data_IF_782206968947
#
_entry.id   IF_782206968947
#
_cell.length_a   1.000
_cell.length_b   1.000
_cell.length_c   1.000
_cell.angle_alpha   90.00
_cell.angle_beta   90.00
_cell.angle_gamma   90.00
#
_symmetry.space_group_name_H-M   'P 1'
#
loop_
_entity.id
_entity.type
_entity.pdbx_description
1 polymer ?
#
# COMPACT_ATOMS: atom_id res chain seq x y z
N UNK A 1 -23.95 -31.99 -10.52
CA UNK A 1 -22.93 -32.52 -9.38
C UNK A 1 -22.31 -31.71 -10.44
N UNK A 2 -22.12 -31.48 -11.13
CA UNK A 2 -21.11 -30.99 -12.43
C UNK A 2 -20.57 -29.72 -11.89
N UNK A 3 -21.28 -28.75 -11.09
CA UNK A 3 -20.85 -27.18 -11.45
C UNK A 3 -20.80 -26.94 -10.03
N UNK A 4 -20.87 -27.85 -8.85
CA UNK A 4 -20.12 -27.45 -7.70
C UNK A 4 -18.99 -27.99 -7.36
N UNK A 5 -18.37 -29.03 -8.55
CA UNK A 5 -17.11 -29.25 -8.58
C UNK A 5 -16.09 -27.94 -9.07
N UNK A 6 -16.68 -27.44 -9.96
CA UNK A 6 -15.98 -26.51 -10.81
C UNK A 6 -16.04 -25.12 -9.89
N UNK A 7 -16.21 -24.72 -9.42
CA UNK A 7 -16.16 -23.47 -8.08
C UNK A 7 -14.92 -24.02 -7.34
N UNK A 8 -14.81 -25.16 -7.11
CA UNK A 8 -14.06 -25.19 -5.48
C UNK A 8 -12.03 -24.63 -6.10
N UNK A 9 -11.83 -25.21 -6.84
CA UNK A 9 -10.77 -24.81 -7.59
C UNK A 9 -10.44 -23.38 -7.99
N UNK A 10 -11.31 -22.43 -8.53
CA UNK A 10 -11.37 -20.98 -8.55
C UNK A 10 -11.23 -20.83 -7.29
N UNK A 11 -12.23 -20.82 -6.09
CA UNK A 11 -12.17 -20.30 -4.60
C UNK A 11 -11.26 -20.65 -4.09
N UNK A 12 -10.18 -22.05 -4.41
CA UNK A 12 -8.69 -22.36 -3.77
C UNK A 12 -7.72 -21.62 -4.20
N UNK A 13 -7.77 -21.11 -5.68
CA UNK A 13 -6.73 -20.32 -6.14
C UNK A 13 -6.97 -18.66 -5.66
N UNK A 14 -8.18 -18.01 -5.57
CA UNK A 14 -8.48 -17.00 -5.45
C UNK A 14 -8.14 -17.08 -3.88
N UNK A 15 -8.10 -17.59 -2.64
CA UNK A 15 -8.05 -18.07 -1.27
C UNK A 15 -6.26 -17.89 -0.89
N UNK A 16 -5.68 -18.63 -2.02
CA UNK A 16 -4.14 -18.28 -1.70
C UNK A 16 -3.87 -17.22 -2.36
N UNK A 17 -3.67 -16.87 -3.52
CA UNK A 17 -3.46 -15.61 -3.63
C UNK A 17 -4.11 -14.42 -2.67
N UNK A 18 -5.34 -14.12 -2.21
CA UNK A 18 -5.57 -13.07 -1.05
C UNK A 18 -4.90 -13.49 -0.15
N UNK A 19 -4.72 -15.03 0.20
CA UNK A 19 -3.62 -15.05 1.59
C UNK A 19 -1.95 -14.51 0.83
N UNK A 20 -1.63 -14.51 -0.01
CA UNK A 20 0.28 -13.95 -0.57
C UNK A 20 -0.35 -12.48 -0.80
N UNK A 21 -1.59 -12.41 -1.08
CA UNK A 21 -1.62 -10.58 -0.50
C UNK A 21 -1.83 -9.58 0.99
N UNK A 22 -2.29 -11.03 1.72
CA UNK A 22 -2.06 -10.74 3.15
C UNK A 22 -0.63 -10.78 3.58
N UNK A 23 -0.16 -11.49 2.86
CA UNK A 23 1.40 -12.29 3.28
C UNK A 23 2.38 -10.77 2.90
N UNK A 24 2.10 -10.33 1.78
CA UNK A 24 3.30 -9.05 1.57
C UNK A 24 2.88 -7.83 2.32
N UNK A 25 2.29 -8.04 3.19
CA UNK A 25 2.19 -6.90 4.24
C UNK A 25 2.72 -7.57 5.06
N UNK A 26 2.64 -8.43 5.40
CA UNK A 26 3.47 -8.72 6.73
C UNK A 26 4.87 -8.57 6.17
N UNK A 27 5.41 -9.03 5.32
CA UNK A 27 6.53 -8.57 5.10
C UNK A 27 7.42 -7.40 4.71
N UNK A 28 6.43 -6.56 4.39
CA UNK A 28 6.38 -5.59 3.87
C UNK A 28 6.58 -4.44 5.27
N UNK A 29 5.93 -4.21 6.33
CA UNK A 29 5.84 -3.99 7.85
C UNK A 29 6.84 -4.41 8.43
N UNK A 30 7.59 -5.37 8.00
CA UNK A 30 7.88 -6.12 9.07
C UNK A 30 9.42 -5.42 9.46
N UNK A 31 9.86 -4.98 8.42
CA UNK A 31 10.73 -3.93 8.63
C UNK A 31 11.08 -2.84 9.60
N UNK A 32 9.77 -2.02 9.60
CA UNK A 32 9.67 -0.70 10.52
C UNK A 32 9.71 -0.93 11.96
N UNK A 33 8.73 -2.38 12.34
CA UNK A 33 9.19 -3.39 13.28
C UNK A 33 10.30 -3.36 13.87
N UNK A 34 11.41 -3.83 12.89
CA UNK A 34 12.79 -4.21 13.32
C UNK A 34 13.64 -3.21 12.98
N UNK A 35 13.13 -1.67 12.92
CA UNK A 35 14.06 -0.53 13.01
C UNK A 35 15.23 -0.80 14.06
N UNK A 36 14.66 -1.09 14.71
CA UNK A 36 16.06 -0.42 16.40
C UNK A 36 17.00 -1.71 15.64
N UNK A 37 16.40 -2.95 15.74
CA UNK A 37 17.60 -4.19 15.91
C UNK A 37 18.04 -4.22 14.57
N UNK A 38 17.52 -3.58 13.07
CA UNK A 38 18.59 -3.47 11.69
C UNK A 38 19.25 -1.91 12.04
N UNK A 39 19.32 -0.96 12.53
CA UNK A 39 19.67 -0.07 13.19
C UNK A 39 21.15 -0.45 13.47
N UNK A 40 20.86 -1.06 14.71
CA UNK A 40 21.93 -1.73 15.67
C UNK A 40 22.62 -2.88 14.71
N UNK A 41 22.63 -3.82 14.11
CA UNK A 41 23.24 -5.14 13.41
C UNK A 41 23.69 -4.60 12.49
N UNK A 42 23.58 -3.30 11.69
CA UNK A 42 24.10 -2.98 10.72
C UNK A 42 25.02 -1.57 10.45
N UNK A 43 24.75 -1.18 11.81
CA UNK A 43 25.57 0.08 11.90
C UNK A 43 24.96 1.33 11.42
N UNK A 44 24.05 1.29 11.28
CA UNK A 44 23.19 2.57 9.91
C UNK A 44 22.72 3.18 10.67
N UNK A 45 22.62 4.62 9.66
CA UNK A 45 22.08 5.91 10.27
C UNK A 45 20.06 5.38 10.14
N UNK A 46 19.92 6.91 10.59
CA UNK A 46 18.12 6.86 10.09
C UNK A 46 18.23 7.31 8.94
N UNK A 47 19.06 7.62 8.14
CA UNK A 47 18.56 7.88 6.45
C UNK A 47 18.58 6.70 5.87
N UNK A 48 19.89 5.75 6.21
CA UNK A 48 20.01 4.82 5.28
C UNK A 48 19.02 3.96 5.72
N UNK A 49 18.37 3.67 7.02
CA UNK A 49 16.89 3.64 6.96
C UNK A 49 15.66 3.42 6.27
N UNK A 50 15.86 4.50 6.27
CA UNK A 50 14.24 5.23 5.52
C UNK A 50 14.62 4.94 4.01
N UNK A 51 15.53 4.81 3.89
CA UNK A 51 16.43 4.64 2.28
C UNK A 51 15.72 3.64 1.85
N UNK A 52 16.46 2.09 3.20
CA UNK A 52 15.88 0.58 3.24
C UNK A 52 14.17 0.85 2.99
N UNK A 53 13.79 1.06 3.89
CA UNK A 53 12.45 0.69 3.82
C UNK A 53 11.31 1.36 2.46
N UNK A 54 12.08 2.61 1.88
CA UNK A 54 11.45 3.15 0.92
C UNK A 54 11.98 2.10 -0.18
N UNK A 55 12.76 1.35 -0.61
CA UNK A 55 13.26 0.10 -1.42
C UNK A 55 11.87 -0.87 -1.56
N UNK A 56 11.33 -1.15 -1.00
CA UNK A 56 10.04 -1.89 -1.12
C UNK A 56 9.33 -1.17 -1.99
N UNK A 57 8.72 0.48 -2.01
CA UNK A 57 7.77 1.04 -2.77
C UNK A 57 8.52 1.09 -4.43
N UNK A 58 9.72 1.11 -4.09
CA UNK A 58 10.73 1.01 -6.04
C UNK A 58 10.41 0.01 -6.69
N UNK A 59 10.82 -1.18 -5.73
CA UNK A 59 10.57 -2.30 -6.59
C UNK A 59 8.93 -2.30 -6.64
N UNK A 60 8.01 -2.44 -5.43
CA UNK A 60 6.88 -2.51 -6.13
C UNK A 60 6.47 -1.47 -7.33
N UNK A 61 6.23 -0.46 -7.36
CA UNK A 61 5.86 0.37 -8.20
C UNK A 61 6.48 -0.20 -9.79
N UNK A 62 8.07 -0.37 -9.79
CA UNK A 62 8.60 -0.53 -10.82
C UNK A 62 7.81 -1.92 -11.54
N UNK A 63 7.87 -2.44 -10.73
CA UNK A 63 7.01 -4.06 -11.17
C UNK A 63 5.90 -4.33 -11.72
N UNK A 64 4.84 -3.19 -11.40
CA UNK A 64 2.99 -3.18 -11.13
C UNK A 64 2.58 -3.47 -12.64
N UNK A 65 3.34 -2.59 -13.70
CA UNK A 65 2.74 -2.54 -15.15
C UNK A 65 3.83 -3.89 -15.68
N UNK A 66 4.43 -3.99 -15.54
CA UNK A 66 5.26 -5.05 -16.22
C UNK A 66 4.79 -6.50 -15.90
N UNK A 67 4.46 -6.95 -14.23
CA UNK A 67 3.39 -8.23 -14.01
C UNK A 67 2.60 -7.65 -14.41
N UNK A 68 1.45 -6.78 -14.34
CA UNK A 68 -0.04 -6.54 -14.93
C UNK A 68 0.13 -7.48 -16.72
N UNK A 69 0.65 -6.46 -17.51
CA UNK A 69 1.34 -7.52 -18.54
C UNK A 69 1.38 -8.50 -18.84
N UNK A 70 2.74 -9.18 -17.80
CA UNK A 70 2.78 -11.18 -17.63
C UNK A 70 1.63 -11.67 -17.72
N UNK A 71 0.71 -11.24 -16.63
CA UNK A 71 -0.86 -11.92 -16.31
C UNK A 71 -1.61 -11.88 -17.13
N UNK A 72 -1.42 -11.12 -18.17
CA UNK A 72 -2.22 -11.24 -19.41
C UNK A 72 -1.18 -12.07 -20.11
N UNK A 73 -0.29 -12.48 -20.64
CA UNK A 73 0.37 -13.15 -21.53
C UNK A 73 0.48 -14.10 -21.45
N UNK A 74 1.16 -14.69 -20.40
CA UNK A 74 1.22 -15.89 -19.63
C UNK A 74 0.47 -16.59 -18.61
N UNK A 75 0.69 -18.00 -18.43
CA UNK A 75 -0.11 -18.31 -17.33
C UNK A 75 -0.13 -17.65 -16.25
N UNK A 76 -1.17 -16.83 -15.36
CA UNK A 76 -0.97 -16.00 -14.48
C UNK A 76 -0.68 -16.97 -13.13
N UNK A 77 -0.55 -18.51 -12.60
CA UNK A 77 0.00 -19.39 -11.77
C UNK A 77 1.06 -19.05 -11.99
N UNK A 78 2.06 -19.57 -13.10
CA UNK A 78 3.58 -19.14 -13.50
C UNK A 78 3.87 -18.24 -13.00
N UNK A 79 3.19 -16.86 -13.52
CA UNK A 79 3.44 -15.46 -12.90
C UNK A 79 3.66 -15.06 -11.81
N UNK A 80 2.58 -15.49 -10.89
CA UNK A 80 2.28 -15.40 -9.47
C UNK A 80 3.18 -16.30 -8.60
N UNK A 81 3.41 -17.53 -9.36
CA UNK A 81 4.94 -17.86 -8.61
C UNK A 81 6.18 -17.59 -8.69
N UNK A 82 6.37 -17.05 -9.72
CA UNK A 82 7.36 -16.38 -10.12
C UNK A 82 7.70 -15.18 -9.72
N UNK A 83 6.63 -14.89 -9.56
CA UNK A 83 7.13 -13.31 -8.49
C UNK A 83 6.68 -13.16 -7.16
N UNK A 84 6.22 -14.42 -6.55
CA UNK A 84 6.10 -14.92 -4.80
C UNK A 84 7.52 -15.66 -4.98
N UNK A 85 7.79 -16.24 -5.86
CA UNK A 85 9.56 -16.74 -5.69
C UNK A 85 10.44 -15.88 -5.47
N UNK A 86 10.24 -14.53 -6.48
CA UNK A 86 11.36 -13.55 -6.01
C UNK A 86 11.14 -12.91 -4.74
N UNK A 87 9.73 -12.29 -4.07
CA UNK A 87 9.63 -12.05 -2.69
C UNK A 87 10.14 -12.80 -1.80
N UNK A 88 10.77 -14.10 -1.96
CA UNK A 88 11.09 -15.42 -0.74
C UNK A 88 12.30 -15.27 -0.93
N UNK A 89 12.90 -15.30 -2.26
CA UNK A 89 14.56 -15.10 -2.45
C UNK A 89 14.91 -13.82 -1.89
N UNK A 90 14.43 -12.60 -2.27
CA UNK A 90 14.26 -11.44 -1.53
C UNK A 90 14.30 -11.20 -0.09
N UNK A 91 13.83 -12.22 0.56
CA UNK A 91 13.37 -12.23 2.20
C UNK A 91 14.50 -13.19 2.84
N UNK A 92 15.07 -14.05 1.85
CA UNK A 92 16.08 -14.71 2.22
C UNK A 92 17.29 -14.02 2.35
N UNK A 93 17.71 -13.06 0.77
CA UNK A 93 18.91 -12.01 0.86
C UNK A 93 18.78 -10.88 2.42
N UNK A 94 17.59 -10.73 2.47
CA UNK A 94 17.55 -9.69 3.50
C UNK A 94 17.94 -10.12 5.03
N UNK A 95 17.22 -11.80 4.87
CA UNK A 95 17.88 -12.04 6.36
C UNK A 95 19.18 -12.18 6.89
N UNK A 96 20.07 -13.45 5.66
CA UNK A 96 21.33 -14.07 5.62
C UNK A 96 21.92 -12.85 5.30
N UNK A 97 21.74 -11.01 4.59
CA UNK A 97 22.64 -10.33 4.71
C UNK A 97 23.48 -10.39 5.91
N UNK A 98 24.84 -9.62 5.58
CA UNK A 98 25.72 -9.16 6.48
C UNK A 98 26.21 -7.56 6.28
N UNK A 99 25.76 -7.26 4.81
CA UNK A 99 25.84 -6.10 4.46
C UNK A 99 24.80 -5.23 4.37
N UNK A 100 24.44 -3.73 4.25
CA UNK A 100 24.00 -2.88 4.02
C UNK A 100 22.83 -2.98 2.68
N UNK A 101 24.00 -3.12 1.60
CA UNK A 101 23.38 -3.51 0.14
C UNK A 101 23.04 -4.88 -0.35
N UNK A 102 23.04 -5.44 0.65
CA UNK A 102 22.61 -6.89 0.40
C UNK A 102 20.92 -6.48 0.47
N UNK A 103 20.84 -5.99 1.69
CA UNK A 103 19.56 -5.28 2.29
C UNK A 103 18.74 -4.69 1.49
N UNK A 104 19.40 -3.30 1.24
CA UNK A 104 18.15 -3.03 -0.30
C UNK A 104 18.06 -3.60 -1.48
N UNK A 105 18.44 -4.19 -1.98
CA UNK A 105 18.81 -5.71 -2.69
C UNK A 105 17.65 -6.48 -2.41
N UNK A 106 17.68 -7.11 -1.40
CA UNK A 106 16.66 -8.22 -0.83
C UNK A 106 14.80 -7.43 -0.50
N UNK A 107 15.18 -5.82 -0.25
CA UNK A 107 14.47 -5.40 0.02
C UNK A 107 13.99 -4.38 -1.13
N UNK A 108 14.06 -4.60 -2.28
CA UNK A 108 13.73 -4.34 -3.57
C UNK A 108 12.97 -5.53 -4.10
N UNK A 109 13.64 -6.53 -4.11
CA UNK A 109 13.14 -8.04 -4.69
C UNK A 109 12.27 -8.50 -4.17
N UNK A 110 11.68 -7.76 -2.10
CA UNK A 110 10.70 -8.00 -2.01
C UNK A 110 9.62 -6.84 -2.64
N UNK A 111 9.51 -6.23 -2.54
CA UNK A 111 9.02 -5.31 -3.49
C UNK A 111 8.21 -5.59 -4.68
N UNK A 112 9.44 -5.92 -5.64
CA UNK A 112 9.29 -6.20 -7.03
C UNK A 112 8.54 -7.38 -7.05
N UNK A 113 8.49 -8.68 -6.11
CA UNK A 113 7.76 -10.15 -5.78
C UNK A 113 6.44 -9.51 -6.01
N UNK A 114 5.90 -8.66 -4.56
CA UNK A 114 5.06 -8.11 -3.70
C UNK A 114 3.86 -7.47 -4.42
N UNK A 115 4.19 -6.93 -6.10
CA UNK A 115 3.53 -6.41 -6.96
C UNK A 115 2.47 -7.31 -7.37
N UNK A 116 2.81 -8.33 -7.69
CA UNK A 116 1.91 -9.48 -8.15
C UNK A 116 -0.19 -9.75 -7.27
N UNK A 117 0.59 -9.15 -5.75
CA UNK A 117 -0.44 -9.80 -4.88
C UNK A 117 -1.90 -9.27 -5.07
N UNK A 118 -1.91 -8.14 -5.33
CA UNK A 118 -3.41 -7.75 -5.58
C UNK A 118 -3.79 -8.15 -7.52
N UNK A 119 -3.03 -8.22 -7.94
CA UNK A 119 -3.21 -8.30 -9.32
C UNK A 119 -3.61 -9.44 -9.59
N UNK A 120 -3.06 -10.65 -8.75
CA UNK A 120 -3.47 -11.95 -9.39
C UNK A 120 -4.85 -12.06 -9.01
N UNK A 121 -5.06 -11.52 -7.97
CA UNK A 121 -6.15 -11.65 -7.14
C UNK A 121 -7.48 -11.08 -8.15
N UNK A 122 -7.21 -9.99 -8.76
CA UNK A 122 -8.12 -9.18 -9.77
C UNK A 122 -8.22 -9.89 -11.00
N UNK A 123 -7.45 -10.74 -11.29
CA UNK A 123 -6.88 -11.94 -12.45
C UNK A 123 -7.74 -12.93 -12.14
N UNK A 124 -7.85 -13.35 -11.10
CA UNK A 124 -8.30 -14.83 -11.06
C UNK A 124 -10.42 -14.33 -10.93
N UNK A 125 -10.31 -13.24 -10.27
CA UNK A 125 -11.57 -12.93 -9.86
C UNK A 125 -12.44 -12.69 -11.43
N UNK A 126 -11.57 -12.06 -12.33
CA UNK A 126 -12.32 -11.44 -13.44
C UNK A 126 -12.59 -12.67 -14.24
N UNK A 127 -11.62 -13.64 -14.24
CA UNK A 127 -11.61 -14.54 -15.69
C UNK A 127 -12.36 -15.82 -14.61
N UNK A 128 -12.63 -16.64 -13.28
CA UNK A 128 -13.22 -17.03 -13.05
C UNK A 128 -14.52 -17.20 -12.36
N UNK A 129 -15.02 -15.98 -12.09
CA UNK A 129 -16.15 -15.53 -10.83
C UNK A 129 -17.27 -14.89 -12.19
N UNK A 130 -18.03 -14.90 -11.70
CA UNK A 130 -19.80 -14.33 -12.59
C UNK A 130 -19.33 -12.76 -12.23
N UNK A 131 -19.72 -11.51 -13.30
CA UNK A 131 -19.47 -10.35 -12.94
C UNK A 131 -19.65 -9.20 -11.59
N UNK A 132 -21.70 -10.15 -11.31
CA UNK A 132 -21.95 -9.68 -9.88
C UNK A 132 -21.03 -10.08 -8.67
N UNK A 133 -20.05 -10.96 -8.88
CA UNK A 133 -19.30 -11.43 -7.72
C UNK A 133 -18.10 -10.52 -7.72
N UNK A 134 -17.61 -9.70 -8.51
CA UNK A 134 -16.53 -9.02 -8.62
C UNK A 134 -15.85 -8.17 -7.75
N UNK A 135 -16.74 -7.12 -7.02
CA UNK A 135 -16.84 -6.39 -6.40
C UNK A 135 -16.80 -6.68 -5.37
N UNK A 136 -17.03 -8.03 -4.45
CA UNK A 136 -17.71 -8.90 -3.22
C UNK A 136 -16.17 -9.71 -3.08
N UNK A 137 -15.77 -10.05 -4.21
CA UNK A 137 -14.41 -10.93 -4.44
C UNK A 137 -13.34 -9.98 -4.07
N UNK A 138 -12.93 -8.88 -4.71
CA UNK A 138 -12.30 -7.51 -5.03
C UNK A 138 -12.50 -7.02 -3.11
N UNK A 139 -13.29 -7.20 -3.11
CA UNK A 139 -13.45 -5.87 -1.33
C UNK A 139 -12.68 -7.14 -0.35
N UNK A 140 -13.36 -8.23 -0.75
CA UNK A 140 -12.98 -9.16 0.14
C UNK A 140 -11.50 -9.69 0.47
N UNK A 141 -10.76 -9.77 -0.63
CA UNK A 141 -9.21 -9.37 -0.59
C UNK A 141 -8.60 -8.75 -0.37
N UNK A 142 -9.26 -7.54 -0.38
CA UNK A 142 -8.69 -6.39 0.19
C UNK A 142 -8.73 -6.27 1.66
N UNK A 143 -9.73 -6.46 2.30
CA UNK A 143 -9.83 -7.03 3.89
C UNK A 143 -8.64 -8.02 3.93
N UNK A 144 -8.75 -8.76 3.48
CA UNK A 144 -7.77 -9.93 3.91
C UNK A 144 -6.24 -9.32 3.73
N UNK A 145 -5.83 -8.61 2.98
CA UNK A 145 -4.48 -8.06 2.85
C UNK A 145 -4.07 -6.83 3.56
N UNK A 146 -5.52 -6.37 4.22
CA UNK A 146 -4.90 -4.78 5.11
C UNK A 146 -5.08 -5.55 6.54
N UNK A 147 -5.75 -6.69 6.66
CA UNK A 147 -5.57 -8.18 8.25
C UNK A 147 -4.10 -8.71 8.54
N UNK A 148 -3.28 -9.00 7.19
CA UNK A 148 -1.79 -8.99 7.01
C UNK A 148 -0.85 -8.05 7.29
N UNK A 149 -1.23 -6.45 7.24
CA UNK A 149 -1.06 -5.54 7.41
C UNK A 149 -1.59 -5.56 9.27
N UNK A 150 -2.32 -5.95 9.93
CA UNK A 150 -3.12 -5.40 11.10
C UNK A 150 -1.88 -6.75 11.76
N UNK A 151 -1.98 -7.85 11.35
CA UNK A 151 -0.65 -9.01 11.63
C UNK A 151 0.44 -8.71 11.77
N UNK A 152 1.02 -7.66 11.00
CA UNK A 152 2.21 -7.09 10.63
C UNK A 152 2.97 -6.45 11.62
N UNK A 153 2.19 -6.01 12.60
CA UNK A 153 2.97 -5.21 13.69
C UNK A 153 2.76 -5.65 14.96
N UNK A 154 1.89 -5.80 15.83
CA UNK A 154 1.68 -6.63 17.17
C UNK A 154 1.86 -7.77 17.32
N UNK A 155 1.44 -9.06 16.60
CA UNK A 155 1.41 -10.28 16.81
C UNK A 155 3.02 -10.71 16.14
N UNK A 156 3.67 -10.20 14.87
CA UNK A 156 4.79 -10.09 14.31
C UNK A 156 5.85 -10.03 15.26
N UNK A 157 5.83 -8.71 16.26
CA UNK A 157 6.86 -8.33 17.27
C UNK A 157 7.00 -9.13 18.62
N UNK A 158 5.90 -10.23 18.50
CA UNK A 158 6.04 -11.30 19.77
C UNK A 158 6.36 -12.04 18.85
N UNK A 159 6.73 -12.78 17.63
CA UNK A 159 7.17 -13.73 16.72
C UNK A 159 8.15 -13.55 16.89
N UNK A 160 8.69 -12.34 16.81
CA UNK A 160 10.44 -11.97 16.79
C UNK A 160 11.19 -12.03 18.27
N UNK A 161 10.53 -11.51 19.26
CA UNK A 161 10.73 -11.73 20.62
C UNK A 161 10.79 -13.18 20.96
N UNK A 162 9.61 -14.18 20.90
CA UNK A 162 10.09 -15.72 21.19
C UNK A 162 10.73 -16.38 20.22
N UNK A 163 10.82 -16.42 18.73
CA UNK A 163 12.04 -16.88 17.97
C UNK A 163 13.01 -16.09 17.62
N UNK A 164 13.10 -14.86 17.46
CA UNK A 164 14.22 -14.28 16.64
C UNK A 164 13.80 -14.46 15.40
N UNK A 165 15.00 -12.97 15.03
CA UNK A 165 14.99 -12.44 14.01
C UNK A 165 14.47 -13.19 12.36
N UNK A 166 15.93 -14.46 12.56
CA UNK A 166 16.13 -15.04 11.47
C UNK A 166 15.43 -16.30 11.78
N UNK A 167 15.02 -16.96 12.52
CA UNK A 167 14.07 -18.18 12.60
C UNK A 167 12.67 -17.59 11.99
N UNK A 168 12.62 -16.47 12.33
CA UNK A 168 10.92 -15.48 12.15
C UNK A 168 10.80 -15.82 10.70
N UNK A 169 11.81 -15.05 10.05
CA UNK A 169 12.17 -14.57 8.72
C UNK A 169 12.24 -15.86 7.83
N UNK A 170 12.19 -16.94 7.95
CA UNK A 170 13.14 -18.50 7.03
C UNK A 170 11.60 -19.09 6.87
N UNK A 171 10.80 -18.99 8.64
CA UNK A 171 9.44 -19.15 8.29
C UNK A 171 8.24 -18.56 7.28
N UNK A 172 8.91 -17.88 7.32
CA UNK A 172 8.24 -16.37 6.55
C UNK A 172 8.38 -16.75 5.33
N UNK A 173 9.49 -16.85 4.53
CA UNK A 173 10.12 -17.53 3.54
C UNK A 173 9.64 -18.64 3.25
N UNK A 174 9.81 -19.93 3.79
CA UNK A 174 8.91 -21.16 3.62
C UNK A 174 7.34 -21.13 3.45
N UNK A 175 6.56 -20.32 4.13
CA UNK A 175 5.36 -20.02 4.17
C UNK A 175 4.93 -19.38 2.82
N UNK A 176 5.73 -18.50 2.18
CA UNK A 176 5.58 -17.85 1.32
C UNK A 176 6.06 -18.92 -0.26
N UNK A 177 7.00 -19.35 -0.10
CA UNK A 177 7.30 -20.37 -0.73
C UNK A 177 6.18 -21.48 -0.94
N UNK A 178 5.80 -22.07 -0.22
CA UNK A 178 4.56 -23.23 0.26
C UNK A 178 2.89 -22.41 -0.38
N UNK A 179 2.83 -21.23 -0.14
CA UNK A 179 1.69 -20.59 -0.84
C UNK A 179 1.72 -20.46 -2.17
N UNK A 180 2.73 -20.20 -3.17
CA UNK A 180 3.24 -19.61 -4.12
C UNK A 180 3.22 -21.22 -4.72
N UNK A 181 3.98 -22.04 -4.43
CA UNK A 181 3.68 -23.70 -5.11
C UNK A 181 2.80 -24.45 -4.72
N UNK A 182 1.36 -23.87 -4.22
CA UNK A 182 0.08 -24.03 -3.98
C UNK A 182 -0.65 -24.04 -5.57
N UNK A 183 -0.19 -22.77 -5.50
CA UNK A 183 -1.08 -21.69 -6.72
C UNK A 183 -0.87 -22.66 -7.66
N UNK A 184 0.85 -22.90 -7.70
CA UNK A 184 1.14 -23.60 -9.24
C UNK A 184 1.02 -25.21 -9.21
N UNK A 185 0.35 -25.30 -8.73
CA UNK A 185 -0.16 -26.99 -8.57
C UNK A 185 -1.46 -27.17 -8.98
N UNK A 186 -1.76 -26.05 -8.13
CA UNK A 186 -4.01 -26.68 -8.40
C UNK A 186 -3.78 -25.90 -10.35
N UNK A 187 -4.24 -27.30 -10.56
CA UNK A 187 -4.45 -27.24 -12.64
C UNK A 187 -6.23 -26.47 -12.35
N UNK A 188 -5.29 -25.19 -14.05
CA UNK A 188 -6.66 -25.00 -14.47
C UNK A 188 -7.14 -25.88 -15.72
N UNK A 189 -8.39 -25.93 -15.35
CA UNK A 189 -9.28 -27.38 -16.17
C UNK A 189 -9.97 -26.11 -17.63
N UNK A 190 -9.65 -24.74 -17.01
CA UNK A 190 -10.64 -23.96 -18.26
C UNK A 190 -9.32 -23.31 -19.15
N UNK A 191 -9.79 -23.77 -20.55
CA UNK A 191 -8.60 -23.36 -21.75
C UNK A 191 -8.89 -22.19 -21.58
N UNK A 192 -7.13 -21.52 -21.86
CA UNK A 192 -6.91 -20.17 -21.49
C UNK A 192 -8.54 -19.19 -22.91
N UNK A 193 -9.21 -19.24 -22.57
CA UNK A 193 -10.13 -18.35 -23.42
C UNK A 193 -9.03 -17.10 -23.45
N UNK A 194 -8.71 -16.78 -24.92
CA UNK A 194 -8.39 -15.84 -25.60
C UNK A 194 -9.31 -14.53 -25.17
N UNK A 195 -10.04 -14.17 -23.99
CA UNK A 195 -10.84 -13.12 -23.86
C UNK A 195 -10.08 -12.11 -23.60
N UNK A 196 -8.75 -11.98 -24.31
CA UNK A 196 -7.85 -10.83 -23.90
C UNK A 196 -7.77 -9.44 -24.93
N UNK A 197 -8.25 -8.41 -25.18
CA UNK A 197 -7.74 -7.48 -26.13
C UNK A 197 -6.49 -7.83 -26.18
N UNK A 198 -5.78 -8.57 -27.13
CA UNK A 198 -4.64 -8.16 -27.61
C UNK A 198 -4.38 -6.96 -27.54
N UNK A 199 -5.13 -5.87 -28.29
CA UNK A 199 -4.45 -4.44 -28.95
C UNK A 199 -4.59 -3.20 -27.61
N UNK A 200 -4.75 -3.58 -26.34
CA UNK A 200 -4.18 -2.61 -25.47
C UNK A 200 -2.77 -3.18 -24.86
N UNK A 201 -2.76 -4.67 -24.54
CA UNK A 201 -1.23 -4.77 -23.75
C UNK A 201 -0.19 -4.81 -24.79
N UNK A 202 -0.30 -5.05 -26.13
CA UNK A 202 0.87 -4.94 -26.88
C UNK A 202 0.89 -4.06 -27.62
N UNK A 203 0.12 -2.44 -27.27
CA UNK A 203 0.29 -1.21 -27.97
C UNK A 203 0.95 -0.55 -27.00
N UNK A 204 2.54 -0.75 -27.24
CA UNK A 204 2.92 0.19 -26.41
C UNK A 204 2.82 1.85 -26.62
N UNK A 205 2.35 2.31 -27.94
CA UNK A 205 2.08 3.54 -27.54
C UNK A 205 0.91 4.22 -27.15
N UNK A 206 0.25 3.09 -26.76
CA UNK A 206 -1.31 2.96 -25.61
C UNK A 206 -1.02 2.88 -24.35
N UNK A 207 -0.23 2.14 -23.53
CA UNK A 207 0.68 2.04 -22.48
C UNK A 207 1.76 3.44 -22.07
N UNK A 208 2.14 4.01 -23.31
CA UNK A 208 3.16 5.10 -23.12
C UNK A 208 1.79 6.63 -23.05
N UNK A 209 0.75 6.10 -24.35
CA UNK A 209 -0.01 7.77 -23.75
C UNK A 209 -0.98 7.70 -22.77
N UNK A 210 -1.18 6.63 -21.91
CA UNK A 210 -1.98 6.29 -20.62
C UNK A 210 -0.81 7.03 -19.55
N UNK A 211 0.50 6.43 -19.12
CA UNK A 211 1.43 6.86 -18.52
C UNK A 211 1.85 8.29 -18.47
N UNK A 212 1.80 8.66 -19.86
CA UNK A 212 2.06 10.09 -19.89
C UNK A 212 0.69 10.73 -20.21
N UNK A 213 -0.49 10.70 -19.79
CA UNK A 213 -1.81 11.09 -20.05
C UNK A 213 -1.55 12.04 -18.57
N UNK A 214 -1.96 13.73 -18.97
CA UNK A 214 -1.48 15.08 -17.82
C UNK A 214 -2.45 14.69 -16.46
N UNK A 215 -3.46 14.37 -16.86
CA UNK A 215 -5.12 14.35 -15.94
C UNK A 215 -4.53 12.93 -15.08
N UNK A 216 -4.02 12.11 -15.25
CA UNK A 216 -3.64 10.92 -14.87
C UNK A 216 -2.58 11.44 -13.98
N UNK A 217 -1.40 11.74 -14.41
CA UNK A 217 -0.37 11.97 -13.43
C UNK A 217 -0.94 12.63 -12.89
N UNK A 218 -1.56 14.40 -13.00
CA UNK A 218 -2.40 14.78 -12.03
C UNK A 218 -2.86 14.40 -10.48
N UNK A 219 -3.90 13.11 -11.04
CA UNK A 219 -4.30 12.86 -9.62
C UNK A 219 -3.22 11.88 -9.10
N UNK A 220 -2.36 11.26 -9.90
CA UNK A 220 -1.28 10.16 -9.24
C UNK A 220 -0.79 10.99 -8.61
N UNK A 221 -0.33 12.48 -8.99
CA UNK A 221 0.66 13.40 -8.13
C UNK A 221 -0.68 13.46 -6.60
N UNK A 222 -1.24 14.41 -6.97
CA UNK A 222 -1.97 14.74 -5.80
C UNK A 222 -2.84 13.41 -4.28
N UNK A 223 -3.07 12.36 -5.44
CA UNK A 223 -3.31 10.90 -4.24
C UNK A 223 -1.98 10.54 -3.29
N UNK A 224 -1.09 10.80 -4.47
CA UNK A 224 0.24 10.21 -3.97
C UNK A 224 0.88 11.24 -2.67
N UNK A 225 0.70 12.45 -2.75
CA UNK A 225 1.04 13.91 -1.85
C UNK A 225 0.37 13.13 -0.53
N UNK A 226 -1.55 12.65 -0.73
CA UNK A 226 -1.84 12.64 0.39
C UNK A 226 -2.21 11.38 1.13
N UNK A 227 -1.31 9.98 0.52
CA UNK A 227 -1.19 8.83 1.19
C UNK A 227 -0.06 8.33 1.36
N UNK A 228 1.58 9.05 0.63
CA UNK A 228 2.81 8.87 1.02
C UNK A 228 3.12 8.97 2.57
N UNK A 229 2.41 10.27 2.84
CA UNK A 229 3.12 10.41 4.12
C UNK A 229 2.18 9.83 4.86
N UNK A 230 0.66 9.12 5.12
CA UNK A 230 0.48 7.91 5.58
C UNK A 230 1.94 6.86 6.02
N UNK A 231 1.32 6.63 4.86
CA UNK A 231 2.50 5.19 4.44
C UNK A 231 4.18 5.46 5.41
N UNK A 232 4.60 6.27 5.30
CA UNK A 232 5.82 6.72 5.41
C UNK A 232 5.82 6.50 7.37
N UNK A 233 4.95 7.50 7.72
CA UNK A 233 4.41 7.71 8.72
C UNK A 233 3.96 6.21 9.71
N UNK A 234 3.07 5.54 8.78
CA UNK A 234 2.40 4.85 9.34
C UNK A 234 3.75 3.69 10.05
N UNK A 235 4.27 2.58 8.78
CA UNK A 235 5.17 1.74 8.56
C UNK A 235 6.81 2.39 8.94
N UNK A 236 6.65 3.38 9.71
CA UNK A 236 8.36 3.43 10.37
C UNK A 236 8.11 4.32 11.14
N UNK A 237 7.70 5.18 11.12
CA UNK A 237 7.86 6.34 12.44
C UNK A 237 6.74 6.88 13.04
N UNK A 238 5.13 5.52 13.37
CA UNK A 238 4.10 6.02 14.62
C UNK A 238 4.99 5.66 15.59
N UNK A 239 5.55 4.53 15.61
CA UNK A 239 6.01 3.15 17.10
C UNK A 239 7.07 4.44 17.82
N UNK A 240 8.01 5.01 16.88
CA UNK A 240 8.87 6.12 17.82
C UNK A 240 8.14 7.09 18.15
N UNK A 241 7.47 7.91 17.50
CA UNK A 241 6.91 8.92 17.58
C UNK A 241 5.86 8.49 19.00
N UNK A 242 5.34 7.76 19.22
CA UNK A 242 4.30 7.30 20.34
C UNK A 242 4.90 7.22 21.26
N UNK A 243 6.26 6.03 21.09
CA UNK A 243 6.96 5.99 22.53
C UNK A 243 7.85 7.19 23.26
N UNK A 244 8.40 7.70 22.57
CA UNK A 244 9.28 8.90 22.53
C UNK A 244 8.56 10.51 23.03
N UNK A 245 7.49 10.64 22.37
CA UNK A 245 6.43 11.47 22.63
C UNK A 245 4.98 11.60 23.75
N UNK A 246 4.46 10.77 23.61
CA UNK A 246 3.65 10.55 24.24
C UNK A 246 3.77 9.39 25.48
N UNK A 247 4.36 8.73 25.40
CA UNK A 247 5.68 7.29 26.31
C UNK A 247 4.58 6.75 26.56
N UNK A 248 4.21 6.29 25.04
CA UNK A 248 2.99 4.87 25.69
C UNK A 248 4.45 3.91 25.56
N UNK A 249 4.07 2.56 26.10
CA UNK A 249 4.70 1.40 26.11
C UNK A 249 4.96 0.99 24.44
N UNK A 250 5.70 0.14 24.60
CA UNK A 250 5.70 -0.70 22.94
C UNK A 250 4.63 -1.08 22.52
N UNK A 251 3.88 -2.15 23.33
CA UNK A 251 2.57 -2.45 23.58
C UNK A 251 1.51 -1.48 22.41
N UNK A 252 1.60 -0.54 23.42
CA UNK A 252 0.55 0.18 23.30
C UNK A 252 0.72 1.32 21.75
N UNK A 253 2.06 1.28 21.61
CA UNK A 253 2.36 2.46 20.66
C UNK A 253 2.41 0.77 19.40
N UNK A 254 2.48 -0.21 19.77
CA UNK A 254 2.15 -1.17 18.51
C UNK A 254 0.88 -1.16 18.05
N UNK A 255 -0.12 -1.59 19.13
CA UNK A 255 -1.37 -1.51 19.34
C UNK A 255 -2.01 -0.18 18.64
N UNK A 256 -1.64 0.82 19.00
CA UNK A 256 -2.53 1.85 17.90
C UNK A 256 -1.97 2.35 16.64
N UNK A 257 -0.43 1.89 16.47
CA UNK A 257 -0.52 2.13 15.24
C UNK A 257 -0.81 0.93 14.20
N UNK A 258 -0.87 -0.66 14.43
CA UNK A 258 -2.30 -1.49 13.72
C UNK A 258 -3.76 -0.96 13.84
N UNK A 259 -4.09 -0.10 14.35
CA UNK A 259 -5.67 0.77 14.25
C UNK A 259 -5.59 1.15 12.97
N UNK A 260 -4.46 2.13 12.26
CA UNK A 260 -4.27 2.76 11.05
C UNK A 260 -5.09 1.59 10.03
N UNK A 261 -4.58 0.17 9.87
CA UNK A 261 -5.05 -0.97 9.37
C UNK A 261 -6.46 -1.51 9.60
N UNK A 262 -6.67 -1.63 10.73
CA UNK A 262 -8.05 -1.98 10.55
C UNK A 262 -9.00 -0.95 10.73
N UNK A 263 -8.57 0.27 10.76
CA UNK A 263 -9.38 1.40 10.65
C UNK A 263 -9.58 1.06 8.42
N UNK A 264 -8.77 1.22 7.86
CA UNK A 264 -8.77 0.78 6.57
C UNK A 264 -9.14 -0.05 6.29
N UNK A 265 -9.41 -1.56 6.75
CA UNK A 265 -10.53 -2.59 6.52
C UNK A 265 -12.00 -2.42 6.92
N UNK A 266 -12.33 -1.15 7.46
CA UNK A 266 -13.91 -0.77 7.46
C UNK A 266 -13.94 0.30 6.33
N UNK A 267 -12.64 1.91 5.79
CA UNK A 267 -12.45 2.53 5.06
C UNK A 267 -13.14 2.67 3.69
N UNK A 268 -13.12 1.50 2.96
CA UNK A 268 -13.56 1.49 1.93
C UNK A 268 -15.08 1.27 2.02
N UNK A 269 -15.64 0.38 2.30
CA UNK A 269 -17.08 -0.01 2.15
C UNK A 269 -17.91 1.54 2.66
N UNK A 270 -16.80 2.41 4.22
CA UNK A 270 -17.79 2.98 4.79
C UNK A 270 -17.82 4.54 3.95
N UNK A 271 -16.41 4.86 3.02
CA UNK A 271 -16.25 6.03 2.13
C UNK A 271 -17.34 6.10 1.02
N UNK A 272 -17.42 5.01 0.26
CA UNK A 272 -18.16 4.30 -0.69
C UNK A 272 -19.47 4.66 -0.41
N UNK A 273 -20.07 4.19 0.53
CA UNK A 273 -21.19 4.44 1.37
C UNK A 273 -21.63 5.47 1.15
N UNK A 274 -20.78 6.69 2.06
CA UNK A 274 -20.38 7.78 2.06
C UNK A 274 -21.07 8.42 0.93
N UNK A 275 -20.27 8.30 -0.16
CA UNK A 275 -20.04 8.89 -1.65
C UNK A 275 -21.70 8.82 -2.52
N UNK A 276 -21.69 7.46 -2.08
CA UNK A 276 -23.37 7.50 -2.55
C UNK A 276 -24.30 8.28 -1.98
N UNK A 277 -24.56 8.23 -0.69
CA UNK A 277 -25.62 8.99 0.03
C UNK A 277 -25.98 10.39 -0.49
N UNK A 278 -24.10 11.25 -0.54
CA UNK A 278 -23.97 12.51 -0.83
C UNK A 278 -24.25 12.26 -2.55
N UNK A 279 -23.68 11.80 -3.35
CA UNK A 279 -24.05 11.73 -4.49
C UNK A 279 -22.82 12.29 -5.00
N UNK A 280 -21.60 12.37 -4.32
CA UNK A 280 -20.66 12.83 -4.84
C UNK A 280 -19.27 12.25 -4.05
N UNK A 281 -18.35 11.43 -5.25
CA UNK A 281 -17.51 11.58 -4.46
C UNK A 281 -16.11 12.20 -4.84
N UNK A 282 -16.20 13.24 -5.44
CA UNK A 282 -15.26 14.17 -5.28
C UNK A 282 -15.80 14.94 -3.80
N UNK A 283 -16.73 14.87 -3.27
CA UNK A 283 -16.65 15.81 -1.94
C UNK A 283 -15.95 14.76 -0.66
N UNK A 284 -16.32 13.90 -1.09
CA UNK A 284 -15.76 12.49 -0.01
C UNK A 284 -14.41 12.78 0.22
N UNK A 285 -13.59 12.37 -1.21
CA UNK A 285 -12.18 12.60 -1.28
C UNK A 285 -11.59 14.24 -0.77
N UNK A 286 -12.44 15.14 -0.71
CA UNK A 286 -11.99 16.43 0.05
C UNK A 286 -12.02 16.27 1.37
N UNK A 287 -13.48 16.18 2.17
CA UNK A 287 -13.76 15.43 3.51
C UNK A 287 -12.50 14.54 4.01
N UNK A 288 -12.26 13.37 3.36
CA UNK A 288 -11.46 12.55 3.49
C UNK A 288 -9.60 13.23 3.80
N UNK A 289 -9.41 14.16 3.05
CA UNK A 289 -8.06 14.84 3.14
C UNK A 289 -7.91 15.87 4.17
N UNK A 290 -9.41 16.64 4.62
CA UNK A 290 -9.59 17.43 5.46
C UNK A 290 -9.60 17.05 7.03
N UNK A 291 -10.05 15.84 7.14
CA UNK A 291 -9.76 14.89 7.75
C UNK A 291 -8.63 14.32 8.59
N UNK A 292 -7.79 13.95 7.49
CA UNK A 292 -6.27 13.59 7.48
C UNK A 292 -5.60 14.57 7.94
N UNK A 293 -5.64 15.46 7.27
CA UNK A 293 -4.74 16.73 8.33
C UNK A 293 -4.97 17.31 9.37
N UNK A 294 -6.53 17.15 9.72
CA UNK A 294 -6.53 17.62 10.85
C UNK A 294 -6.42 16.35 12.21
N UNK A 295 -6.28 15.38 11.84
CA UNK A 295 -5.76 14.14 12.94
C UNK A 295 -4.49 14.27 12.88
N UNK A 296 -3.56 14.82 11.69
CA UNK A 296 -1.82 14.83 11.79
C UNK A 296 -1.74 16.29 13.08
N UNK A 297 -2.58 17.09 12.08
CA UNK A 297 -2.55 18.38 13.37
C UNK A 297 -2.93 17.91 15.20
N UNK A 298 -3.83 17.24 15.58
CA UNK A 298 -3.92 16.58 16.69
C UNK A 298 -2.73 15.91 17.22
N UNK A 299 -2.24 15.19 16.40
CA UNK A 299 -1.22 14.17 16.96
C UNK A 299 0.25 14.98 16.74
N UNK A 300 0.36 16.13 16.31
CA UNK A 300 1.57 16.80 16.02
C UNK A 300 1.45 17.75 17.53
N UNK A 301 0.24 18.39 17.48
CA UNK A 301 0.07 19.91 17.98
C UNK A 301 -0.43 19.53 19.77
N UNK A 302 -0.80 18.59 19.81
CA UNK A 302 -1.76 17.85 21.47
C UNK A 302 -0.15 17.78 22.10
N UNK A 303 -0.71 18.34 23.21
CA UNK A 303 0.70 17.99 24.22
C UNK A 303 0.95 16.48 25.37
N UNK A 304 -0.38 15.90 25.16
CA UNK A 304 -0.55 14.70 25.91
C UNK A 304 -1.68 14.05 25.46
N UNK A 305 -1.62 12.89 24.55
CA UNK A 305 -2.56 12.15 24.29
C UNK A 305 -2.28 10.44 24.79
N UNK A 306 -3.38 10.33 25.31
CA UNK A 306 -3.32 8.70 26.05
C UNK A 306 -3.43 7.87 25.18
N UNK A 307 -3.27 6.29 25.19
CA UNK A 307 -3.63 5.17 24.58
C UNK A 307 -4.29 5.26 23.43
N UNK A 308 -5.79 5.30 24.42
CA UNK A 308 -7.40 4.56 23.62
C UNK A 308 -7.59 6.28 22.38
N UNK A 309 -7.33 7.62 23.03
CA UNK A 309 -7.40 8.95 22.09
C UNK A 309 -6.25 8.36 21.20
N UNK A 310 -4.98 8.19 21.03
CA UNK A 310 -3.90 7.92 20.20
C UNK A 310 -5.01 6.61 19.11
N UNK A 311 -5.44 5.72 19.70
CA UNK A 311 -5.88 4.49 19.07
C UNK A 311 -7.00 4.99 18.11
N UNK A 312 -8.16 5.96 18.56
CA UNK A 312 -9.52 5.91 17.62
C UNK A 312 -8.94 6.94 16.74
N UNK A 313 -7.60 8.25 17.18
CA UNK A 313 -7.34 8.94 15.71
C UNK A 313 -6.44 8.03 14.77
N UNK A 314 -6.11 6.88 14.97
CA UNK A 314 -5.07 5.96 14.21
C UNK A 314 -6.13 5.04 13.81
N UNK A 315 -7.02 4.90 14.37
CA UNK A 315 -8.57 4.20 13.27
C UNK A 315 -9.16 4.93 12.53
N UNK A 316 -9.70 6.35 12.95
CA UNK A 316 -9.99 7.42 11.81
C UNK A 316 -9.66 7.29 10.98
N UNK A 317 -8.15 7.96 10.98
CA UNK A 317 -6.77 8.51 10.16
C UNK A 317 -7.24 6.71 8.99
N UNK A 318 -6.83 5.81 9.56
CA UNK A 318 -7.02 4.73 8.04
C UNK A 318 -8.47 4.25 7.73
N UNK A 319 -9.58 5.03 8.38
CA UNK A 319 -11.08 5.13 7.42
C UNK A 319 -10.76 6.28 6.84
N UNK A 320 -9.96 7.12 6.96
CA UNK A 320 -10.05 8.43 5.58
C UNK A 320 -9.33 8.02 4.78
N UNK A 321 -8.00 7.77 5.31
CA UNK A 321 -7.17 7.33 3.74
C UNK A 321 -7.58 6.12 2.61
N UNK A 322 -8.36 5.35 3.30
CA UNK A 322 -9.00 5.14 2.01
C UNK A 322 -9.90 5.58 0.83
N UNK A 323 -9.81 6.71 0.45
CA UNK A 323 -9.96 7.27 -0.20
C UNK A 323 -9.86 7.78 -1.62
N UNK A 324 -8.55 6.75 -1.44
CA UNK A 324 -8.27 5.99 -2.54
C UNK A 324 -8.70 5.32 -3.63
N UNK A 325 -9.80 4.74 -2.96
CA UNK A 325 -10.75 3.60 -3.82
C UNK A 325 -11.70 4.48 -4.12
N UNK A 326 -11.84 5.57 -4.19
CA UNK A 326 -13.13 6.62 -4.83
C UNK A 326 -11.88 6.99 -5.77
N UNK A 327 -10.57 7.52 -5.44
CA UNK A 327 -9.64 7.96 -6.85
C UNK A 327 -9.93 6.75 -8.04
N UNK A 328 -9.70 5.57 -7.41
CA UNK A 328 -9.67 4.40 -8.69
C UNK A 328 -10.99 4.45 -9.69
N UNK A 329 -11.79 4.60 -8.70
CA UNK A 329 -13.32 4.38 -9.38
C UNK A 329 -13.22 6.14 -10.54
N UNK A 330 -12.82 6.80 -9.99
CA UNK A 330 -13.13 8.51 -11.00
C UNK A 330 -12.24 8.08 -12.00
N UNK A 331 -11.05 7.26 -11.70
CA UNK A 331 -9.57 6.76 -12.92
C UNK A 331 -10.13 6.15 -13.74
N UNK A 332 -10.97 4.85 -13.62
CA UNK A 332 -11.82 4.34 -14.32
C UNK A 332 -12.55 4.84 -15.24
N UNK A 333 -13.36 6.28 -14.86
CA UNK A 333 -14.56 6.50 -15.30
C UNK A 333 -14.06 7.39 -17.18
N UNK A 334 -12.23 7.68 -16.31
CA UNK A 334 -11.92 9.15 -17.34
C UNK A 334 -11.14 8.14 -18.59
N UNK A 335 -10.70 6.91 -18.62
CA UNK A 335 -10.66 6.09 -19.63
C UNK A 335 -11.69 4.81 -20.07
N UNK A 336 -11.64 4.28 -22.04
CA UNK A 336 -12.06 3.37 -21.93
C UNK A 336 -12.11 1.85 -21.23
N UNK A 337 -13.60 1.38 -20.98
CA UNK A 337 -13.02 0.46 -19.72
C UNK A 337 -11.82 -1.00 -20.34
N UNK A 338 -11.27 -0.76 -21.46
CA UNK A 338 -9.92 -1.71 -21.71
C UNK A 338 -9.07 -1.38 -21.30
N UNK A 339 -8.85 0.18 -20.88
CA UNK A 339 -7.86 0.78 -20.27
C UNK A 339 -7.90 0.77 -18.92
N UNK A 340 -8.80 1.20 -18.54
CA UNK A 340 -9.45 1.68 -17.63
C UNK A 340 -8.18 0.63 -16.35
N UNK A 341 -8.13 -0.88 -16.17
CA UNK A 341 -7.17 -1.35 -15.61
C UNK A 341 -5.04 -0.62 -15.74
N UNK A 342 -5.21 -0.65 -16.86
CA UNK A 342 -3.89 -0.25 -16.77
C UNK A 342 -3.77 1.75 -16.37
N UNK A 343 -4.85 2.58 -16.43
CA UNK A 343 -4.68 3.45 -15.84
C UNK A 343 -4.72 3.85 -14.64
N UNK A 344 -5.57 3.11 -13.75
CA UNK A 344 -5.40 2.84 -12.04
C UNK A 344 -3.86 2.08 -11.67
N UNK A 345 -3.39 1.11 -12.16
CA UNK A 345 -1.88 0.82 -12.23
C UNK A 345 -0.59 1.87 -12.63
N UNK A 346 -1.16 2.50 -13.25
CA UNK A 346 -0.60 4.22 -13.34
C UNK A 346 -0.50 5.05 -12.02
N UNK A 347 -1.72 5.68 -11.86
CA UNK A 347 -2.03 6.19 -10.55
C UNK A 347 -1.09 5.38 -9.11
N UNK A 348 -1.56 4.29 -9.22
CA UNK A 348 -1.04 3.57 -8.09
C UNK A 348 0.55 3.51 -7.85
N UNK A 349 0.92 3.08 -9.00
CA UNK A 349 2.22 3.13 -9.32
C UNK A 349 2.92 4.40 -9.04
N UNK A 350 2.60 5.54 -9.47
CA UNK A 350 2.90 6.85 -8.72
C UNK A 350 2.89 6.79 -7.43
N UNK A 351 1.73 6.81 -7.02
CA UNK A 351 1.21 6.48 -5.58
C UNK A 351 2.07 6.31 -4.34
N UNK A 352 2.64 4.70 -5.03
CA UNK A 352 4.11 4.13 -4.42
C UNK A 352 5.17 4.57 -4.51
N UNK A 353 5.25 5.59 -5.18
CA UNK A 353 6.36 6.22 -5.59
C UNK A 353 6.82 6.85 -4.69
N UNK A 354 5.66 7.71 -4.01
CA UNK A 354 5.52 8.97 -2.83
C UNK A 354 5.64 8.15 -1.51
N UNK A 355 5.36 6.61 -1.19
CA UNK A 355 5.56 6.22 -0.29
C UNK A 355 7.67 6.66 -0.30
N UNK A 356 8.11 6.13 -0.92
CA UNK A 356 9.59 5.82 -0.88
C UNK A 356 10.14 7.42 -0.47
N UNK A 357 9.47 8.50 -1.38
CA UNK A 357 9.94 9.50 -1.58
C UNK A 357 9.57 9.74 -0.06
N UNK A 358 8.54 9.59 0.68
CA UNK A 358 8.19 10.02 2.14
C UNK A 358 9.34 9.56 3.63
N UNK A 359 9.18 7.99 3.11
CA UNK A 359 10.40 7.70 3.94
C UNK A 359 11.83 8.30 4.01
N UNK A 360 11.95 8.46 2.65
CA UNK A 360 13.60 9.11 2.39
C UNK A 360 13.87 10.44 3.16
N UNK A 361 12.33 11.46 2.86
CA UNK A 361 12.09 12.88 2.93
C UNK A 361 12.42 12.85 4.80
N UNK A 362 11.01 11.76 5.54
CA UNK A 362 10.92 12.22 6.82
C UNK A 362 12.39 11.80 7.72
N UNK A 363 13.19 10.65 7.48
CA UNK A 363 14.41 10.29 7.91
C UNK A 363 15.23 11.09 7.64
N UNK A 364 14.94 11.96 6.56
CA UNK A 364 16.42 13.47 5.77
C UNK A 364 16.03 14.54 7.00
N UNK A 365 14.76 14.98 7.21
CA UNK A 365 14.20 16.09 7.83
C UNK A 365 14.45 15.40 9.32
N UNK A 366 14.36 14.39 9.92
CA UNK A 366 14.39 14.14 11.48
C UNK A 366 15.80 13.83 11.36
N UNK A 367 16.78 13.73 11.24
CA UNK A 367 18.13 13.40 11.28
C UNK A 367 18.87 14.83 11.00
N UNK A 368 18.53 15.23 10.06
CA UNK A 368 19.09 16.92 10.12
C UNK A 368 18.70 17.92 11.62
N UNK A 369 17.38 17.97 12.45
CA UNK A 369 17.42 18.58 13.39
C UNK A 369 17.91 17.73 14.67
N UNK A 370 17.94 16.66 14.53
CA UNK A 370 18.89 15.34 15.48
C UNK A 370 19.70 16.19 16.24
N UNK A 371 19.70 16.61 18.10
CA UNK A 371 21.06 17.05 18.52
C UNK A 371 21.84 15.50 19.23
N UNK A 372 22.05 14.59 18.68
CA UNK A 372 23.21 13.30 18.69
C UNK A 372 22.34 12.75 19.81
N UNK A 373 21.21 12.43 20.54
CA UNK A 373 21.15 11.57 21.37
C UNK A 373 21.10 10.20 21.42
N UNK A 374 21.22 9.63 21.94
CA UNK A 374 20.82 8.17 21.80
C UNK A 374 20.61 7.07 23.43
N UNK A 375 20.00 6.48 23.31
CA UNK A 375 19.59 5.41 24.21
C UNK A 375 20.38 4.72 24.31
N UNK A 376 20.38 3.63 25.68
CA UNK A 376 21.25 2.84 26.31
C UNK A 376 21.88 1.63 25.36
N UNK A 377 20.83 1.58 23.48
CA UNK A 377 20.68 0.73 22.80
C UNK A 377 21.69 1.40 21.57
N UNK A 378 21.83 2.40 21.99
CA UNK A 378 22.80 3.22 20.79
C UNK A 378 21.83 3.69 19.70
N UNK A 379 20.42 3.78 19.80
CA UNK A 379 19.24 4.08 18.71
C UNK A 379 19.21 5.44 19.00
N UNK A 380 18.99 6.48 18.16
CA UNK A 380 18.53 8.23 17.84
C UNK A 380 17.52 8.04 18.66
N UNK A 381 17.20 9.12 19.64
CA UNK A 381 16.09 9.38 20.50
C UNK A 381 15.93 10.72 19.72
N UNK A 382 14.57 11.26 19.36
CA UNK A 382 14.29 12.38 19.23
C UNK A 382 13.39 13.18 19.77
N UNK A 383 13.50 14.60 19.29
CA UNK A 383 12.45 15.76 20.40
C UNK A 383 11.49 15.67 19.62
N UNK A 384 10.33 16.01 20.42
CA UNK A 384 8.93 16.57 20.03
C UNK A 384 9.31 17.70 18.66
N UNK A 385 10.41 18.21 18.50
CA UNK A 385 10.19 19.35 17.58
C UNK A 385 11.00 19.03 16.40
N UNK A 386 11.96 17.98 16.22
CA UNK A 386 12.54 16.79 15.11
C UNK A 386 10.99 16.00 14.42
N UNK A 387 10.24 15.59 15.49
CA UNK A 387 8.94 14.64 15.17
C UNK A 387 7.99 15.88 14.13
N UNK A 388 8.11 17.29 15.14
CA UNK A 388 7.12 18.31 14.19
C UNK A 388 7.58 18.46 12.74
N UNK A 389 8.61 19.23 12.75
CA UNK A 389 9.52 18.82 11.52
C UNK A 389 9.12 18.55 10.55
N UNK A 390 9.60 16.97 10.77
CA UNK A 390 9.29 15.77 9.66
C UNK A 390 7.89 15.36 9.24
N UNK A 391 7.24 15.28 10.18
CA UNK A 391 5.99 14.92 9.79
C UNK A 391 4.82 15.98 9.61
N UNK A 392 5.31 17.36 9.76
CA UNK A 392 4.17 18.29 9.28
C UNK A 392 3.88 18.38 7.61
N UNK A 393 4.74 18.35 7.44
CA UNK A 393 4.70 17.76 5.77
C UNK A 393 3.81 17.14 5.48
N UNK A 394 2.98 16.07 6.20
CA UNK A 394 1.91 15.38 5.88
C UNK A 394 0.56 16.09 5.47
N UNK A 395 0.40 16.96 6.78
CA UNK A 395 -0.82 18.15 6.28
C UNK A 395 -0.61 19.11 6.01
N UNK A 396 0.00 19.56 5.13
CA UNK A 396 0.50 20.61 4.14
C UNK A 396 0.01 19.81 2.89
N UNK A 397 0.52 18.38 2.61
CA UNK A 397 0.61 17.48 1.19
C UNK A 397 -1.20 17.25 1.75
N UNK A 398 -1.68 16.99 2.55
CA UNK A 398 -3.07 16.98 2.28
C UNK A 398 -3.40 17.98 1.93
N UNK A 399 -3.22 19.54 2.33
CA UNK A 399 -3.53 21.13 1.86
C UNK A 399 -3.77 20.52 0.37
N UNK A 400 -2.45 20.62 -0.46
CA UNK A 400 -2.22 20.67 -1.45
C UNK A 400 -3.17 19.65 -2.14
N UNK A 401 -2.84 18.38 -1.83
CA UNK A 401 -4.33 17.02 -2.69
C UNK A 401 -5.51 18.38 -2.54
N UNK A 402 -6.07 18.44 -1.32
CA UNK A 402 -7.04 18.79 -1.18
C UNK A 402 -7.75 20.45 -2.22
N UNK A 403 -6.44 21.25 -2.61
CA UNK A 403 -6.96 22.59 -3.08
C UNK A 403 -6.53 22.03 -4.67
N UNK A 404 -5.70 20.88 -4.82
CA UNK A 404 -5.22 19.93 -6.18
C UNK A 404 -6.51 19.59 -6.90
N UNK A 405 -7.62 18.67 -5.88
CA UNK A 405 -8.42 18.00 -6.64
C UNK A 405 -9.46 18.68 -6.40
N UNK A 406 -10.22 20.19 -5.34
CA UNK A 406 -11.00 21.18 -5.83
C UNK A 406 -10.86 21.79 -7.50
N UNK A 407 -9.60 22.08 -7.60
CA UNK A 407 -9.63 22.51 -9.15
C UNK A 407 -9.33 21.72 -10.09
N UNK A 408 -9.09 20.63 -10.22
CA UNK A 408 -9.73 19.10 -11.29
C UNK A 408 -10.82 19.15 -11.19
N UNK A 409 -12.01 19.08 -9.59
CA UNK A 409 -13.40 18.53 -10.10
C UNK A 409 -13.86 19.82 -10.63
N UNK A 410 -14.15 21.19 -10.56
CA UNK A 410 -14.42 22.54 -11.14
C UNK A 410 -14.32 22.55 -12.40
N UNK A 411 -12.77 22.47 -12.92
CA UNK A 411 -12.27 21.75 -14.63
C UNK A 411 -13.56 20.80 -15.51
N UNK A 412 -13.71 19.76 -14.28
CA UNK A 412 -14.37 18.63 -15.03
C UNK A 412 -16.09 19.12 -15.44
N UNK A 413 -16.41 20.20 -14.68
CA UNK A 413 -18.02 20.57 -14.30
C UNK A 413 -18.13 21.18 -15.36
N UNK A 414 -17.17 22.18 -15.38
CA UNK A 414 -17.21 23.05 -16.52
C UNK A 414 -17.29 22.54 -18.16
N UNK A 415 -16.23 21.61 -17.98
CA UNK A 415 -16.27 20.78 -19.61
C UNK A 415 -17.39 20.20 -19.69
N UNK A 416 -18.07 19.55 -19.05
CA UNK A 416 -19.92 18.81 -19.28
C UNK A 416 -20.81 20.12 -19.11
N UNK A 417 -20.68 21.03 -18.87
CA UNK A 417 -21.76 22.27 -19.03
C UNK A 417 -21.44 23.03 -20.48
N UNK A 418 -20.28 22.80 -21.11
CA UNK A 418 -19.92 23.48 -22.15
C UNK A 418 -20.25 22.57 -23.53
N UNK A 419 -20.16 21.39 -23.17
CA UNK A 419 -20.47 20.20 -23.66
C UNK A 419 -22.07 20.04 -24.41
N UNK A 420 -22.81 20.03 -23.10
CA UNK A 420 -24.32 20.11 -22.83
C UNK A 420 -24.78 21.48 -23.73
N UNK A 421 -23.98 22.38 -23.54
CA UNK A 421 -24.42 23.83 -24.15
C UNK A 421 -24.34 23.55 -26.13
N UNK A 422 -23.07 23.00 -26.44
CA UNK A 422 -22.86 22.72 -27.59
C UNK A 422 -24.14 21.58 -28.38
N UNK A 423 -24.73 20.92 -27.76
CA UNK A 423 -25.14 19.71 -27.93
C UNK A 423 -27.23 20.38 -27.89
N UNK A 424 -27.04 21.66 -27.90
CA UNK A 424 -28.62 22.03 -27.19
C UNK A 424 -28.57 23.57 -28.82
N UNK A 425 -28.01 23.65 -29.16
CA UNK A 425 -27.58 24.46 -30.68
C UNK A 425 -28.20 23.79 -31.68
#
# INVERSE_FOLDING_TARGET
MSNALSLKRPILLWSFASLFFAFQFIIRLSTGILREEIIQKFAIDTIAFGTLAGYYYIGYAGMQIPIGIMLDKFDFRVVTFVSILVTVLGTVIFVTSSHFNYLLIGRLMIGAGSAVGFLSVAKITTKYFPVKYHSIMLGLSFTFGLMGAVFAVTPMKLLFNHFGYNYTFYTLAAVGFGIGLIILLIKNDQPEQATYNHDVTNNKSLILKLFLNPTLLFIGLLGGLMVGGLEGFADEWAIPFFTQIYQLNEMESNIATSLVYVGMCFGGPILVFLADLLKSHNSIIIIAGVMMGIIFVILLFCSSLNFLTTSILMFLLGIFCCYQVLIFTIVSSLVPTKSAGLAIATVNCINMLFGHIFHKFMSIVISYNWDGLVNNSNVPIYSRNDFIMAISIIPVCCIIGIIGFMYLFQKSKIKLQTTTKEVTV
#
